data_IF_182504091015
#
_entry.id   IF_182504091015
#
_cell.length_a   1.000
_cell.length_b   1.000
_cell.length_c   1.000
_cell.angle_alpha   90.00
_cell.angle_beta   90.00
_cell.angle_gamma   90.00
#
_symmetry.space_group_name_H-M   'P 1'
#
loop_
_entity.id
_entity.type
_entity.pdbx_description
1 polymer ?
#
# COMPACT_ATOMS: atom_id res chain seq x y z
N UNK A 1 -5.88 14.39 7.16
CA UNK A 1 -4.83 13.96 7.89
C UNK A 1 -3.56 13.61 7.21
N UNK A 2 -2.46 13.88 7.71
CA UNK A 2 -1.01 13.18 6.88
C UNK A 2 -0.38 12.35 7.70
N UNK A 3 -0.16 11.08 6.98
CA UNK A 3 0.39 10.12 7.97
C UNK A 3 1.61 9.57 7.32
N UNK A 4 2.94 9.29 8.13
CA UNK A 4 3.87 8.82 7.37
C UNK A 4 4.09 7.51 8.32
N UNK A 5 4.81 6.58 7.37
CA UNK A 5 5.00 5.34 7.92
C UNK A 5 6.42 4.90 7.63
N UNK A 6 7.62 4.06 8.21
CA UNK A 6 8.64 3.30 7.60
C UNK A 6 8.51 1.80 8.58
N UNK A 7 8.41 0.89 7.89
CA UNK A 7 8.59 -0.26 7.79
C UNK A 7 9.54 -0.95 7.30
N UNK A 8 10.50 -1.56 7.95
CA UNK A 8 11.47 -2.60 7.23
C UNK A 8 10.79 -3.87 7.39
N UNK A 9 11.21 -5.30 6.67
CA UNK A 9 10.86 -6.12 6.02
C UNK A 9 12.38 -6.66 5.99
N UNK A 10 12.22 -8.64 6.42
CA UNK A 10 13.79 -9.54 5.59
C UNK A 10 13.15 -10.35 4.77
N UNK A 11 13.72 -10.92 4.37
CA UNK A 11 13.44 -11.77 2.98
C UNK A 11 15.09 -12.78 2.74
N UNK A 12 14.33 -14.07 2.76
CA UNK A 12 15.54 -14.89 2.35
C UNK A 12 15.39 -14.91 0.45
N UNK A 13 14.61 -14.82 -0.26
CA UNK A 13 14.63 -14.28 -1.48
C UNK A 13 16.35 -13.43 -2.20
N UNK A 14 16.19 -13.82 -3.39
CA UNK A 14 17.13 -13.22 -3.93
C UNK A 14 16.28 -11.41 -4.20
N UNK A 15 17.25 -10.42 -4.44
CA UNK A 15 16.99 -9.16 -4.49
C UNK A 15 15.94 -8.99 -6.13
N UNK A 16 16.25 -9.50 -6.55
CA UNK A 16 15.68 -9.86 -8.43
C UNK A 16 14.86 -9.94 -8.33
N UNK A 17 14.60 -11.21 -7.44
CA UNK A 17 12.97 -12.20 -7.72
C UNK A 17 12.42 -10.90 -6.65
N UNK A 18 12.49 -10.40 -5.28
CA UNK A 18 11.60 -9.75 -4.73
C UNK A 18 11.44 -8.12 -6.01
N UNK A 19 12.21 -7.74 -6.32
CA UNK A 19 11.79 -6.56 -6.99
C UNK A 19 11.19 -6.84 -8.29
N UNK A 20 10.82 -7.86 -9.04
CA UNK A 20 10.53 -8.19 -9.71
C UNK A 20 8.83 -8.96 -9.45
N UNK A 21 8.91 -8.92 -8.15
CA UNK A 21 7.72 -9.58 -7.86
C UNK A 21 6.60 -8.15 -6.85
N UNK A 22 7.24 -7.07 -6.96
CA UNK A 22 6.77 -5.93 -6.23
C UNK A 22 6.30 -4.79 -7.80
N UNK A 23 6.97 -5.31 -8.79
CA UNK A 23 6.58 -4.79 -9.94
C UNK A 23 5.25 -4.96 -10.21
N UNK A 24 4.72 -6.49 -10.35
CA UNK A 24 3.58 -7.36 -10.48
C UNK A 24 2.17 -6.91 -9.66
N UNK A 25 1.71 -5.46 -9.57
CA UNK A 25 0.77 -4.96 -8.87
C UNK A 25 -0.82 -6.09 -8.35
N UNK A 26 -0.70 -7.40 -9.30
CA UNK A 26 -1.99 -7.77 -9.57
C UNK A 26 -1.36 -9.11 -8.47
N UNK A 27 -0.14 -9.06 -7.92
CA UNK A 27 0.34 -10.20 -7.18
C UNK A 27 0.29 -9.11 -5.52
N UNK A 28 1.72 -7.69 -5.94
CA UNK A 28 1.54 -6.95 -5.24
C UNK A 28 0.03 -6.57 -3.77
N UNK A 29 -0.80 -5.64 -4.74
CA UNK A 29 -2.35 -5.63 -4.18
C UNK A 29 -2.62 -6.46 -3.55
N UNK A 30 -2.79 -7.93 -3.40
CA UNK A 30 -3.83 -8.89 -2.44
C UNK A 30 -3.09 -8.91 -1.13
N UNK A 31 -1.51 -8.76 -1.13
CA UNK A 31 -0.69 -9.00 0.15
C UNK A 31 -1.25 -7.79 0.94
N UNK A 32 -2.24 -6.73 0.48
CA UNK A 32 -2.49 -5.93 1.60
C UNK A 32 -4.12 -6.61 1.80
N UNK A 33 -3.88 -6.73 3.54
CA UNK A 33 -5.70 -7.60 4.02
C UNK A 33 -6.87 -6.60 3.62
N UNK A 34 -7.44 -6.79 2.76
CA UNK A 34 -8.84 -6.28 2.03
C UNK A 34 -8.94 -6.03 1.20
N UNK A 35 -7.45 -5.91 0.24
CA UNK A 35 -7.72 -5.38 -1.08
C UNK A 35 -7.64 -6.59 -1.98
N UNK A 36 -8.06 -5.61 -2.66
CA UNK A 36 -8.07 -6.74 -3.88
C UNK A 36 -8.10 -5.87 -5.30
N UNK A 37 -7.29 -6.43 -6.44
CA UNK A 37 -7.68 -6.05 -7.87
C UNK A 37 -8.86 -6.46 -8.77
N UNK A 38 -9.38 -5.32 -8.89
CA UNK A 38 -10.58 -5.11 -9.72
C UNK A 38 -10.45 -5.49 -11.25
N UNK A 39 -9.32 -4.25 -12.02
CA UNK A 39 -9.17 -4.55 -13.56
C UNK A 39 -7.69 -3.95 -13.28
N UNK A 40 -6.93 -4.33 -14.41
CA UNK A 40 -5.89 -4.09 -14.95
C UNK A 40 -6.19 -3.13 -15.93
N UNK A 41 -5.68 -1.63 -15.82
CA UNK A 41 -5.96 -0.87 -16.41
C UNK A 41 -4.71 -0.38 -17.36
N UNK A 42 -3.64 -0.83 -16.99
CA UNK A 42 -2.11 -0.79 -18.24
C UNK A 42 -1.24 -1.61 -17.49
N UNK A 43 -0.03 -1.39 -18.12
CA UNK A 43 1.01 -2.08 -17.86
C UNK A 43 1.61 -2.25 -16.45
N UNK A 44 1.62 -0.64 -15.63
CA UNK A 44 1.80 -0.48 -14.38
C UNK A 44 0.69 0.54 -13.33
N UNK A 45 -0.61 0.03 -14.01
CA UNK A 45 -2.17 0.47 -13.21
C UNK A 45 -2.86 -0.62 -13.16
N UNK A 46 -3.43 -0.77 -11.98
CA UNK A 46 -4.47 -1.52 -11.70
C UNK A 46 -5.59 -0.47 -11.16
N UNK A 47 -6.89 -0.57 -11.08
CA UNK A 47 -8.05 -0.95 -10.36
C UNK A 47 -7.99 -1.47 -8.95
N UNK A 48 -8.56 -0.91 -7.95
CA UNK A 48 -8.41 -1.64 -7.07
C UNK A 48 -9.43 -1.64 -5.51
N UNK A 49 -9.62 -2.15 -5.10
CA UNK A 49 -10.65 -1.80 -3.89
C UNK A 49 -9.73 -1.91 -2.52
N UNK A 50 -10.42 -1.55 -1.12
CA UNK A 50 -9.81 -2.27 0.22
C UNK A 50 -10.68 -2.09 1.30
N UNK A 51 -11.02 -3.09 1.85
CA UNK A 51 -12.10 -2.86 2.89
C UNK A 51 -11.31 -2.99 4.19
N UNK A 52 -11.45 -1.35 4.56
CA UNK A 52 -10.59 -1.26 5.95
C UNK A 52 -11.95 -1.05 7.42
N UNK A 53 -11.56 -1.89 8.66
CA UNK A 53 -12.05 -2.11 9.45
C UNK A 53 -11.35 -0.89 10.20
N UNK A 54 -11.76 0.36 10.62
CA UNK A 54 -11.76 0.81 11.55
C UNK A 54 -12.63 0.83 13.23
N UNK A 55 -12.29 0.18 14.03
CA UNK A 55 -13.06 -0.07 15.53
C UNK A 55 -14.52 -0.78 14.63
N UNK A 56 -15.39 -0.54 15.29
CA UNK A 56 -16.38 -0.95 14.75
C UNK A 56 -16.80 -0.77 13.13
N UNK A 57 -16.51 0.32 12.87
CA UNK A 57 -16.78 0.61 11.35
C UNK A 57 -15.48 -0.07 10.41
N UNK A 58 -16.40 -0.39 8.78
CA UNK A 58 -16.07 -1.00 8.08
C UNK A 58 -15.89 -0.18 7.11
N UNK A 59 -15.10 0.63 6.09
CA UNK A 59 -15.43 1.37 5.02
C UNK A 59 -14.25 0.40 3.62
N UNK A 60 -15.23 0.78 2.50
CA UNK A 60 -14.40 0.30 1.01
C UNK A 60 -13.87 1.96 0.20
N UNK A 61 -12.74 1.94 0.39
CA UNK A 61 -11.96 2.51 -0.34
C UNK A 61 -12.12 1.68 -1.67
N UNK A 62 -12.19 2.20 -2.92
CA UNK A 62 -11.93 1.98 -4.62
C UNK A 62 -10.86 3.24 -5.17
N UNK A 63 -10.36 2.62 -6.10
CA UNK A 63 -9.37 3.93 -6.78
C UNK A 63 -8.39 3.19 -7.54
N UNK A 64 -7.49 3.82 -7.96
CA UNK A 64 -6.16 3.46 -8.69
C UNK A 64 -4.79 3.17 -7.63
N UNK A 65 -3.93 2.15 -8.21
CA UNK A 65 -2.76 2.43 -8.49
C UNK A 65 -2.23 1.93 -9.19
N UNK A 66 -0.54 2.49 -8.94
CA UNK A 66 0.00 3.05 -10.22
C UNK A 66 1.26 2.98 -9.85
N UNK A 67 2.09 2.46 -10.45
CA UNK A 67 3.73 2.40 -10.50
C UNK A 67 3.90 3.98 -11.18
N UNK A 68 4.96 4.63 -9.99
CA UNK A 68 5.18 6.04 -10.61
C UNK A 68 6.44 6.09 -11.17
N UNK A 69 7.39 5.39 -10.09
CA UNK A 69 8.51 5.73 -10.28
C UNK A 69 9.73 3.90 -10.36
N UNK A 70 10.29 3.77 -11.16
CA UNK A 70 11.01 2.44 -11.09
C UNK A 70 12.86 2.86 -11.37
N UNK A 71 13.60 2.53 -10.63
CA UNK A 71 14.46 2.85 -10.79
C UNK A 71 15.59 1.31 -10.53
N UNK A 72 15.73 0.48 -11.44
CA UNK A 72 16.25 -0.81 -11.23
C UNK A 72 17.58 -1.27 -10.49
N UNK A 73 17.92 -0.29 -11.19
CA UNK A 73 19.87 -0.88 -10.41
C UNK A 73 19.87 0.08 -8.88
N UNK A 74 18.85 0.68 -8.26
CA UNK A 74 18.93 1.08 -7.09
C UNK A 74 18.08 0.03 -6.28
N UNK A 75 17.18 -0.55 -7.15
CA UNK A 75 16.04 -1.81 -6.59
C UNK A 75 14.69 -1.08 -5.66
N UNK A 76 14.56 0.21 -6.47
CA UNK A 76 13.46 1.49 -5.74
C UNK A 76 12.61 1.01 -6.96
N UNK A 77 11.23 1.26 -6.30
CA UNK A 77 9.65 1.42 -6.90
C UNK A 77 8.95 2.21 -6.03
N UNK A 78 7.98 3.39 -6.60
CA UNK A 78 7.47 4.42 -6.09
C UNK A 78 5.92 3.76 -6.48
N UNK A 79 5.40 3.70 -6.03
CA UNK A 79 3.48 3.49 -6.66
C UNK A 79 2.73 4.77 -6.08
N UNK A 80 1.66 5.00 -6.64
CA UNK A 80 0.73 5.72 -5.96
C UNK A 80 -0.67 5.34 -6.04
N UNK A 81 -1.23 5.19 -3.95
CA UNK A 81 -2.96 5.09 -4.76
C UNK A 81 -3.54 6.09 -4.63
N UNK A 82 -4.44 6.41 -4.95
CA UNK A 82 -5.94 7.18 -5.06
C UNK A 82 -7.04 6.40 -5.21
N UNK A 83 -7.61 6.98 -3.83
CA UNK A 83 -9.25 6.48 -3.44
C UNK A 83 -9.89 6.99 -2.87
N UNK A 84 -10.98 6.86 -3.73
CA UNK A 84 -12.41 7.62 -2.51
C UNK A 84 -13.32 6.38 -2.01
N UNK A 85 -13.83 6.78 -0.94
CA UNK A 85 -14.56 5.96 0.21
C UNK A 85 -15.65 5.73 -0.85
N UNK A 86 -16.82 4.75 -0.72
CA UNK A 86 -17.49 4.49 -1.31
C UNK A 86 -19.07 4.95 -0.35
N UNK A 87 -19.81 5.60 -0.92
CA UNK A 87 -21.11 6.05 0.14
C UNK A 87 -20.44 7.34 0.43
N UNK A 88 -19.14 7.70 0.57
CA UNK A 88 -18.80 9.15 1.21
C UNK A 88 -18.40 9.91 0.54
N UNK A 89 -17.64 11.36 0.91
CA UNK A 89 -16.98 12.04 0.53
C UNK A 89 -15.62 12.39 0.64
N UNK A 90 -15.15 10.95 1.35
CA UNK A 90 -13.70 10.83 2.01
C UNK A 90 -12.67 10.22 0.39
N UNK A 91 -11.56 10.61 1.38
CA UNK A 91 -10.61 9.76 -0.08
C UNK A 91 -9.14 9.81 1.02
N UNK A 92 -8.44 8.44 0.39
CA UNK A 92 -7.28 8.00 1.13
C UNK A 92 -6.15 7.91 -0.24
N UNK A 93 -5.92 8.94 -0.15
CA UNK A 93 -3.88 9.07 -1.13
C UNK A 93 -2.99 8.80 -0.63
N UNK A 94 -1.99 7.78 -1.10
CA UNK A 94 -0.95 7.17 -0.44
C UNK A 94 0.19 7.17 -1.59
N UNK A 95 1.40 7.68 -1.28
CA UNK A 95 2.72 7.28 -1.81
C UNK A 95 3.39 5.98 -1.18
N UNK A 96 3.50 4.96 -2.13
CA UNK A 96 4.32 3.79 -1.06
C UNK A 96 5.74 3.29 -1.83
N UNK A 97 6.74 3.84 -1.29
CA UNK A 97 8.61 3.82 -1.76
C UNK A 97 8.59 2.23 -1.28
N UNK A 98 9.37 1.60 -2.09
CA UNK A 98 10.17 0.40 -1.72
C UNK A 98 11.44 0.62 -2.19
N UNK A 99 12.30 0.07 -0.93
CA UNK A 99 14.07 0.30 -1.30
C UNK A 99 14.04 -1.01 -0.91
N UNK A 100 14.89 -1.63 -2.01
CA UNK A 100 15.46 -3.35 -1.11
C UNK A 100 17.06 -3.41 -1.12
N UNK A 101 17.47 -4.00 -0.26
CA UNK A 101 18.80 -4.46 -0.33
C UNK A 101 18.65 -6.12 -0.41
N UNK A 102 20.10 -6.24 -0.02
CA UNK A 102 20.45 -7.73 0.17
C UNK A 102 19.81 -7.94 1.67
N UNK A 103 18.43 -9.21 1.67
CA UNK A 103 18.12 -9.69 2.63
C UNK A 103 16.60 -8.88 3.48
N UNK A 104 16.24 -7.93 2.59
CA UNK A 104 15.03 -7.18 2.60
C UNK A 104 14.79 -5.66 1.93
N UNK A 105 14.64 -5.27 2.82
CA UNK A 105 14.45 -3.48 2.57
C UNK A 105 13.27 -3.02 3.45
N UNK A 106 13.23 -1.88 2.63
CA UNK A 106 11.96 -0.68 3.58
C UNK A 106 10.78 -0.14 2.79
N UNK A 107 9.79 0.10 3.48
CA UNK A 107 8.79 0.41 2.60
C UNK A 107 8.32 1.78 3.45
N UNK A 108 8.57 2.79 2.70
CA UNK A 108 7.95 4.25 3.11
C UNK A 108 6.73 4.40 2.88
N UNK A 109 6.01 4.48 3.58
CA UNK A 109 4.14 5.67 3.16
C UNK A 109 4.31 6.72 3.79
N UNK A 110 3.13 7.48 2.85
CA UNK A 110 2.95 8.59 3.04
C UNK A 110 1.39 9.02 2.35
N UNK A 111 0.54 8.89 3.67
CA UNK A 111 -0.81 9.13 2.92
C UNK A 111 -1.18 10.73 3.60
N UNK A 112 -2.50 10.46 2.67
CA UNK A 112 -3.36 12.03 2.88
C UNK A 112 -4.81 11.17 3.13
N UNK A 113 -5.46 11.21 4.23
CA UNK A 113 -6.43 10.62 4.75
C UNK A 113 -7.78 11.81 5.03
N UNK A 114 -8.82 12.27 4.24
CA UNK A 114 -10.16 12.96 4.83
C UNK A 114 -11.09 12.07 4.81
N UNK A 115 -12.47 13.00 5.29
CA UNK A 115 -13.81 12.15 5.34
C UNK A 115 -14.04 11.41 6.39
N UNK A 116 -14.74 10.95 6.57
CA UNK A 116 -15.36 10.04 7.94
C UNK A 116 -14.00 9.85 8.59
N UNK A 117 -13.27 8.54 8.07
CA UNK A 117 -12.03 7.90 8.59
C UNK A 117 -11.22 9.15 9.35
N UNK A 118 -10.60 10.02 8.76
CA UNK A 118 -9.93 10.81 9.33
C UNK A 118 -10.83 11.79 10.69
N UNK A 119 -12.06 11.47 10.71
CA UNK A 119 -12.67 12.19 11.34
C UNK A 119 -12.62 10.92 12.98
N UNK A 120 -12.00 9.96 12.39
CA UNK A 120 -12.29 9.10 14.16
C UNK A 120 -10.71 9.16 15.03
N UNK A 121 -10.01 10.49 14.30
CA UNK A 121 -8.79 10.79 15.37
C UNK A 121 -6.98 10.16 14.98
N UNK A 122 -6.97 10.96 14.67
CA UNK A 122 -4.96 10.77 14.21
C UNK A 122 -4.65 9.46 15.31
N UNK A 123 -5.07 9.23 16.09
CA UNK A 123 -4.35 7.79 16.88
C UNK A 123 -5.12 6.82 16.39
N UNK A 124 -6.27 6.76 16.31
CA UNK A 124 -6.87 5.48 15.27
C UNK A 124 -6.25 5.34 13.83
N UNK A 125 -6.28 6.51 12.87
CA UNK A 125 -6.15 6.56 11.74
C UNK A 125 -4.78 6.09 11.73
N UNK A 126 -3.49 6.26 12.59
CA UNK A 126 -2.21 5.99 12.70
C UNK A 126 -1.99 4.40 12.94
N UNK A 127 -2.99 4.01 13.91
CA UNK A 127 -3.06 2.71 14.64
C UNK A 127 -3.40 1.68 13.43
N UNK A 128 -4.69 1.76 12.67
CA UNK A 128 -4.82 1.44 11.66
C UNK A 128 -3.95 1.01 10.93
N UNK A 129 -3.84 1.92 9.82
CA UNK A 129 -2.00 2.42 8.85
C UNK A 129 -1.12 1.32 9.01
N UNK A 130 -0.26 1.27 10.45
CA UNK A 130 0.57 0.88 11.19
C UNK A 130 0.06 -0.66 10.87
N UNK A 131 -0.85 -1.19 11.25
CA UNK A 131 -0.97 -2.77 11.74
C UNK A 131 -1.30 -3.00 9.76
N UNK A 132 -1.86 -2.40 9.34
CA UNK A 132 -2.18 -2.56 7.67
C UNK A 132 -0.94 -2.94 7.21
N UNK A 133 0.30 -1.83 7.04
CA UNK A 133 1.66 -1.68 6.05
C UNK A 133 2.27 -2.63 7.21
N UNK A 134 2.22 -2.98 8.16
CA UNK A 134 3.13 -3.71 8.62
C UNK A 134 3.12 -5.50 8.61
N UNK A 135 1.51 -5.77 8.44
CA UNK A 135 1.33 -6.68 7.81
C UNK A 135 1.83 -7.16 6.37
N UNK A 136 1.59 -6.06 6.10
CA UNK A 136 1.60 -6.02 4.13
C UNK A 136 3.07 -6.16 4.15
N UNK A 137 4.18 -5.52 4.77
CA UNK A 137 5.33 -5.55 4.68
C UNK A 137 6.17 -7.11 5.17
N UNK A 138 5.78 -7.87 6.10
CA UNK A 138 5.47 -9.15 6.52
C UNK A 138 5.21 -10.22 5.19
N UNK A 139 4.28 -10.16 4.84
CA UNK A 139 4.10 -10.58 3.34
C UNK A 139 5.22 -10.37 2.30
N UNK A 140 5.57 -9.29 1.92
CA UNK A 140 6.61 -8.88 0.85
C UNK A 140 7.79 -10.12 1.28
N UNK A 141 8.19 -10.85 1.91
CA UNK A 141 8.99 -11.58 2.43
C UNK A 141 8.83 -13.26 1.89
N UNK A 142 7.17 -13.44 1.44
CA UNK A 142 7.09 -14.61 0.62
C UNK A 142 6.18 -14.65 -0.33
N UNK A 143 6.49 -13.50 -0.73
CA UNK A 143 5.66 -12.68 -2.27
C UNK A 143 6.46 -13.62 -3.48
#
# INVERSE_FOLDING_TARGET
MAVRLEHPFSTEKPIDEVYAAILDLERLVPCVQGASVLEKTGPDSVKAQIDIKMGAMSMIFAGTVEIVEQDPEAYRMVMSVKSKEQGGSGYANAEVAFSLTDGGGTVNTNAQITGKAASMGEGVVHGVLDALINDFSGKLATL
#
